data_IF_674882407586
#
_entry.id   IF_674882407586
#
_cell.length_a   1.000
_cell.length_b   1.000
_cell.length_c   1.000
_cell.angle_alpha   90.00
_cell.angle_beta   90.00
_cell.angle_gamma   90.00
#
_symmetry.space_group_name_H-M   'P 1'
#
loop_
_entity.id
_entity.type
_entity.pdbx_description
1 polymer ?
#
# COMPACT_ATOMS: atom_id res chain seq x y z
N UNK A 1 0.30 4.65 21.30
CA UNK A 1 -0.70 4.27 21.10
C UNK A 1 -0.02 2.37 21.49
N UNK A 2 -0.97 1.71 21.75
CA UNK A 2 -0.43 0.14 22.23
C UNK A 2 -0.40 -1.01 21.39
N UNK A 3 0.86 -1.51 20.70
CA UNK A 3 0.40 -2.76 19.65
C UNK A 3 -0.09 -3.68 20.51
N UNK A 4 -0.12 -3.85 21.88
CA UNK A 4 -0.51 -4.96 22.62
C UNK A 4 -1.73 -5.39 22.35
N UNK A 5 -2.54 -5.00 21.30
CA UNK A 5 -4.02 -5.32 20.99
C UNK A 5 -4.01 -6.53 19.88
N UNK A 6 -2.29 -6.29 19.35
CA UNK A 6 -1.83 -7.12 18.10
C UNK A 6 -1.26 -7.70 17.90
N UNK A 7 -1.53 -9.22 18.32
CA UNK A 7 -0.54 -10.35 17.79
C UNK A 7 0.85 -10.51 16.49
N UNK A 8 1.59 -9.56 16.82
CA UNK A 8 3.52 -9.15 15.98
C UNK A 8 4.25 -10.18 16.24
N UNK A 9 4.39 -10.97 15.03
CA UNK A 9 5.44 -11.64 14.95
C UNK A 9 6.77 -10.77 14.24
N UNK A 10 7.64 -10.95 15.18
CA UNK A 10 8.97 -10.09 14.54
C UNK A 10 10.18 -10.76 14.25
N UNK A 11 10.47 -10.33 13.06
CA UNK A 11 11.98 -11.16 12.58
C UNK A 11 13.09 -10.16 12.62
N UNK A 12 13.93 -10.73 12.96
CA UNK A 12 15.33 -9.73 12.89
C UNK A 12 15.59 -9.57 11.05
N UNK A 13 15.37 -10.62 10.45
CA UNK A 13 16.40 -10.67 9.57
C UNK A 13 15.49 -12.01 8.56
N UNK A 14 14.44 -11.70 7.63
CA UNK A 14 14.23 -12.59 6.83
C UNK A 14 14.50 -12.64 5.00
N UNK A 15 13.56 -13.34 4.45
CA UNK A 15 13.94 -13.26 2.62
C UNK A 15 12.67 -12.18 2.48
N UNK A 16 11.56 -12.58 3.14
CA UNK A 16 10.71 -11.52 2.67
C UNK A 16 9.63 -12.23 3.47
N UNK A 17 8.71 -10.50 4.22
CA UNK A 17 7.52 -10.46 4.95
C UNK A 17 6.76 -11.67 4.62
N UNK A 18 6.08 -11.56 3.07
CA UNK A 18 5.26 -12.08 2.66
C UNK A 18 4.88 -13.52 2.66
N UNK A 19 6.45 -13.89 1.67
CA UNK A 19 6.57 -15.37 2.18
C UNK A 19 6.48 -15.70 3.09
N UNK A 20 6.74 -15.34 4.75
CA UNK A 20 6.72 -16.20 6.00
C UNK A 20 5.77 -16.12 6.25
N UNK A 21 4.62 -14.81 5.97
CA UNK A 21 3.24 -14.83 6.28
C UNK A 21 2.18 -16.34 5.90
N UNK A 22 2.89 -15.99 4.64
CA UNK A 22 2.24 -17.86 3.33
C UNK A 22 2.53 -18.47 3.77
N UNK A 23 4.02 -18.87 4.11
CA UNK A 23 4.59 -20.50 5.17
C UNK A 23 3.84 -20.64 6.12
N UNK A 24 3.95 -19.44 6.88
CA UNK A 24 3.13 -19.65 8.34
C UNK A 24 1.89 -19.53 8.27
N UNK A 25 1.36 -18.88 7.01
CA UNK A 25 -0.21 -18.84 7.75
C UNK A 25 -1.52 -19.09 8.44
N UNK A 26 -1.09 -20.60 8.44
CA UNK A 26 -2.25 -21.54 9.13
C UNK A 26 -1.87 -20.96 10.84
N UNK A 27 -0.49 -20.74 11.59
CA UNK A 27 0.06 -20.42 12.90
C UNK A 27 -0.52 -19.05 13.01
N UNK A 28 0.00 -18.77 12.11
CA UNK A 28 -0.56 -16.91 11.94
C UNK A 28 -1.70 -16.95 12.40
N UNK A 29 -2.76 -17.71 11.75
CA UNK A 29 -4.18 -17.42 11.94
C UNK A 29 -4.47 -17.78 12.96
N UNK A 30 -3.78 -19.09 13.42
CA UNK A 30 -4.22 -19.98 14.75
C UNK A 30 -4.09 -18.87 16.34
N UNK A 31 -3.02 -18.08 16.16
CA UNK A 31 -2.19 -17.01 17.19
C UNK A 31 -2.38 -15.83 17.18
N UNK A 32 -3.51 -15.21 16.11
CA UNK A 32 -3.53 -14.11 16.21
C UNK A 32 -4.85 -13.35 16.94
N UNK A 33 -5.02 -14.10 17.85
CA UNK A 33 -5.59 -13.16 19.32
C UNK A 33 -7.16 -13.01 18.73
N UNK A 34 -7.26 -11.97 19.26
CA UNK A 34 -8.88 -11.37 18.66
C UNK A 34 -9.33 -10.44 17.66
N UNK A 35 -8.10 -10.58 17.04
CA UNK A 35 -7.87 -9.49 15.72
C UNK A 35 -8.31 -10.39 14.72
N UNK A 36 -8.79 -9.47 13.97
CA UNK A 36 -9.54 -10.33 11.71
C UNK A 36 -8.07 -10.41 11.28
N UNK A 37 -7.38 -10.22 11.63
CA UNK A 37 -5.86 -10.29 11.14
C UNK A 37 -4.71 -10.57 12.13
N UNK A 38 -3.40 -10.61 11.26
CA UNK A 38 -2.38 -11.62 11.98
C UNK A 38 -0.78 -10.67 11.18
N UNK A 39 0.21 -10.18 12.01
CA UNK A 39 1.17 -9.57 11.19
C UNK A 39 2.61 -10.11 11.53
N UNK A 40 2.95 -9.96 10.58
CA UNK A 40 4.96 -10.37 10.22
C UNK A 40 5.62 -8.98 10.29
N UNK A 41 6.55 -8.90 10.87
CA UNK A 41 7.01 -7.60 10.56
C UNK A 41 8.64 -7.59 10.55
N UNK A 42 9.63 -7.36 9.89
CA UNK A 42 11.06 -7.68 9.64
C UNK A 42 11.98 -6.25 9.79
N UNK A 43 13.45 -6.53 10.98
CA UNK A 43 13.94 -5.45 10.74
C UNK A 43 14.65 -5.40 8.96
N UNK A 44 14.97 -6.13 8.63
CA UNK A 44 15.45 -6.64 7.21
C UNK A 44 15.21 -7.54 6.34
N UNK A 45 14.65 -7.19 5.28
CA UNK A 45 14.52 -8.23 4.02
C UNK A 45 15.87 -8.66 2.74
N UNK A 46 16.14 -9.44 2.89
CA UNK A 46 17.08 -10.12 1.77
C UNK A 46 17.11 -10.39 0.52
N UNK A 47 15.33 -10.49 0.44
CA UNK A 47 14.84 -10.50 -0.83
C UNK A 47 13.65 -10.08 -0.95
N UNK A 48 13.33 -8.65 -0.07
CA UNK A 48 12.29 -7.89 -0.68
C UNK A 48 11.50 -7.47 -2.08
N UNK A 49 10.05 -7.73 -2.00
CA UNK A 49 9.87 -8.12 -3.27
C UNK A 49 8.68 -6.99 -3.37
N UNK A 50 8.46 -6.55 -4.60
CA UNK A 50 7.77 -5.74 -5.42
C UNK A 50 6.83 -6.34 -6.19
N UNK A 51 5.75 -5.63 -6.95
CA UNK A 51 4.72 -6.34 -7.73
C UNK A 51 5.24 -6.60 -8.93
N UNK A 52 4.88 -7.73 -10.01
CA UNK A 52 5.78 -8.53 -11.03
C UNK A 52 7.07 -8.29 -11.51
N UNK A 53 7.74 -8.89 -10.10
CA UNK A 53 9.10 -9.12 -10.22
C UNK A 53 10.41 -8.17 -9.90
N UNK A 54 9.60 -6.88 -9.39
CA UNK A 54 10.36 -5.83 -9.10
C UNK A 54 10.96 -6.34 -7.29
N UNK A 55 11.95 -5.35 -7.05
CA UNK A 55 12.12 -5.67 -5.84
C UNK A 55 11.97 -4.34 -4.78
N UNK A 56 11.64 -4.79 -3.43
CA UNK A 56 11.77 -3.48 -2.50
C UNK A 56 13.37 -3.43 -1.55
N UNK A 57 13.66 -2.54 -2.16
CA UNK A 57 15.54 -2.36 -0.88
C UNK A 57 14.93 -1.28 0.19
N UNK A 58 15.73 -1.63 1.00
CA UNK A 58 15.78 -1.29 2.27
C UNK A 58 16.85 -1.13 3.34
N UNK A 59 17.21 -0.47 4.30
CA UNK A 59 18.09 -0.63 4.46
C UNK A 59 17.86 -1.08 6.11
N UNK A 60 18.62 -1.90 7.03
CA UNK A 60 18.05 -2.84 7.72
C UNK A 60 17.70 -1.52 9.16
N UNK A 61 16.65 -2.03 9.70
CA UNK A 61 16.30 -1.10 10.92
C UNK A 61 15.67 0.30 10.70
N UNK A 62 15.76 0.97 9.32
CA UNK A 62 15.47 2.32 9.15
C UNK A 62 14.19 1.96 8.32
N UNK A 63 13.50 1.30 8.04
CA UNK A 63 12.26 1.14 7.62
C UNK A 63 11.09 0.81 8.25
N UNK A 64 9.70 0.39 7.58
CA UNK A 64 8.95 -0.53 8.36
C UNK A 64 8.90 -1.53 6.88
N UNK A 65 8.68 -3.09 6.95
CA UNK A 65 8.44 -3.67 6.57
C UNK A 65 7.66 -5.28 7.19
N UNK A 66 6.62 -4.85 6.80
CA UNK A 66 5.85 -5.92 7.40
C UNK A 66 4.61 -6.40 6.40
N UNK A 67 4.36 -7.58 6.27
CA UNK A 67 2.91 -8.17 6.36
C UNK A 67 1.69 -8.57 7.04
N UNK A 68 0.52 -8.11 6.42
CA UNK A 68 -0.58 -8.52 7.21
C UNK A 68 -1.30 -9.69 6.61
N UNK A 69 -1.99 -10.88 6.82
CA UNK A 69 -2.61 -11.70 6.83
C UNK A 69 -4.02 -11.72 7.19
N UNK A 70 -4.85 -11.68 5.94
CA UNK A 70 -6.45 -11.51 6.40
C UNK A 70 -7.12 -12.82 5.98
N UNK A 71 -8.60 -13.33 6.09
CA UNK A 71 -9.28 -14.20 5.65
C UNK A 71 -10.27 -13.53 5.11
N UNK A 72 -11.30 -12.77 4.29
CA UNK A 72 -11.83 -11.88 4.07
C UNK A 72 -13.08 -12.89 3.75
N UNK A 73 -12.70 -14.03 3.58
CA UNK A 73 -13.80 -15.27 2.99
C UNK A 73 -15.34 -14.32 2.06
N UNK A 74 -16.48 -14.39 2.26
CA UNK A 74 -17.48 -14.41 1.65
C UNK A 74 -17.59 -12.79 1.98
N UNK A 75 -16.96 -12.03 2.99
CA UNK A 75 -16.94 -10.52 2.62
C UNK A 75 -16.43 -10.23 1.32
N UNK A 76 -15.53 -10.76 0.49
CA UNK A 76 -15.04 -10.08 -0.34
C UNK A 76 -14.99 -10.90 -1.98
N UNK A 77 -15.42 -10.39 -3.09
CA UNK A 77 -15.67 -11.14 -4.33
C UNK A 77 -14.78 -11.29 -4.67
N UNK A 78 -14.12 -12.09 -5.89
CA UNK A 78 -12.75 -12.05 -6.58
C UNK A 78 -13.14 -10.65 -7.62
N UNK A 79 -14.36 -10.56 -7.85
CA UNK A 79 -14.46 -9.23 -9.21
C UNK A 79 -14.21 -7.97 -8.22
N UNK A 80 -13.97 -7.82 -6.94
CA UNK A 80 -13.92 -6.19 -6.16
C UNK A 80 -13.07 -6.66 -5.88
N UNK A 81 -12.12 -7.49 -5.63
CA UNK A 81 -10.86 -7.71 -4.74
C UNK A 81 -9.70 -6.54 -4.70
N UNK A 82 -10.14 -5.44 -5.66
CA UNK A 82 -9.29 -4.19 -5.71
C UNK A 82 -9.96 -3.47 -4.09
N UNK A 83 -10.83 -3.46 -3.63
CA UNK A 83 -11.41 -2.75 -2.51
C UNK A 83 -10.20 -3.05 -1.39
N UNK A 84 -9.85 -4.28 -1.39
CA UNK A 84 -8.56 -4.57 -0.32
C UNK A 84 -7.87 -3.13 -0.68
N UNK A 85 -7.12 -3.37 -1.47
CA UNK A 85 -5.77 -2.21 -1.89
C UNK A 85 -6.04 -0.81 -1.83
N UNK A 86 -7.56 -0.39 -2.03
CA UNK A 86 -8.19 0.53 -1.77
C UNK A 86 -8.35 1.00 0.22
N UNK A 87 -8.36 -0.21 0.53
CA UNK A 87 -8.66 -0.42 2.34
C UNK A 87 -7.47 0.06 2.44
N UNK A 88 -6.42 -0.96 2.47
CA UNK A 88 -4.91 -0.75 2.73
C UNK A 88 -4.33 0.78 2.06
N UNK A 89 -4.54 1.31 1.31
CA UNK A 89 -3.66 2.48 0.70
C UNK A 89 -4.40 3.80 1.66
N UNK A 90 -5.74 3.46 2.07
CA UNK A 90 -6.27 5.00 2.41
C UNK A 90 -5.70 4.79 4.05
N UNK A 91 -6.02 3.80 4.86
CA UNK A 91 -5.31 3.29 5.63
C UNK A 91 -3.81 4.04 5.83
N UNK A 92 -3.17 3.94 5.08
CA UNK A 92 -1.60 4.28 5.20
C UNK A 92 -1.74 6.04 4.79
N UNK A 93 -2.47 6.37 4.17
CA UNK A 93 -2.71 7.83 3.88
C UNK A 93 -3.19 8.08 5.31
N UNK A 94 -4.00 7.96 5.93
CA UNK A 94 -4.58 8.70 6.77
C UNK A 94 -4.07 8.33 8.16
N UNK A 95 -2.86 6.94 8.14
CA UNK A 95 -1.62 7.05 8.95
C UNK A 95 -0.44 8.18 8.76
N UNK A 96 -0.51 8.52 7.61
CA UNK A 96 0.54 9.82 7.71
C UNK A 96 0.31 10.73 7.75
N UNK A 97 -1.57 11.28 7.54
CA UNK A 97 -1.60 12.27 8.46
C UNK A 97 -1.40 12.72 9.21
N UNK A 98 -1.88 12.04 10.59
CA UNK A 98 -1.07 11.92 11.98
C UNK A 98 0.18 12.47 12.31
N UNK A 99 0.94 12.00 11.20
CA UNK A 99 2.54 12.81 11.37
C UNK A 99 2.61 13.85 10.53
N UNK A 100 1.54 14.83 9.89
CA UNK A 100 1.51 16.13 9.20
C UNK A 100 2.17 16.11 7.82
N UNK A 101 1.99 14.28 7.33
CA UNK A 101 2.07 13.71 5.88
C UNK A 101 1.17 14.26 5.09
N UNK A 102 0.52 14.84 3.80
CA UNK A 102 -0.19 14.58 2.76
C UNK A 102 0.08 13.80 1.93
N UNK A 103 -0.11 12.48 1.77
CA UNK A 103 0.15 12.02 0.57
C UNK A 103 -1.14 11.78 -0.14
N UNK A 104 -0.72 11.12 -1.28
CA UNK A 104 -1.66 10.77 -2.72
C UNK A 104 -1.25 9.36 -3.12
N UNK A 105 -2.55 9.08 -3.61
CA UNK A 105 -2.31 7.35 -3.86
C UNK A 105 -2.01 7.27 -5.44
N UNK A 106 -1.23 6.72 -5.55
CA UNK A 106 -0.89 6.64 -6.94
C UNK A 106 -0.67 4.96 -7.49
N UNK A 107 -2.03 4.67 -8.11
CA UNK A 107 -2.64 3.84 -8.73
C UNK A 107 -1.31 2.91 -9.68
N UNK A 108 -1.30 1.60 -9.14
CA UNK A 108 -2.63 0.61 -8.26
C UNK A 108 -1.95 0.88 -6.98
N UNK A 109 -0.52 0.94 -6.34
CA UNK A 109 0.12 0.46 -5.29
C UNK A 109 0.65 0.87 -4.43
N UNK A 110 1.05 2.30 -5.01
CA UNK A 110 1.54 3.14 -4.16
C UNK A 110 1.46 4.48 -3.26
N UNK A 111 2.03 4.86 -2.50
CA UNK A 111 1.89 6.17 -1.21
C UNK A 111 3.13 7.09 -2.27
N UNK A 112 2.87 7.65 -2.55
CA UNK A 112 3.33 10.08 -2.84
C UNK A 112 3.22 10.63 -2.08
N UNK A 113 4.24 11.84 -2.20
CA UNK A 113 4.13 12.90 -1.84
C UNK A 113 4.97 13.64 -2.74
N UNK A 114 4.03 14.20 -3.17
CA UNK A 114 4.38 15.06 -5.09
C UNK A 114 4.89 13.87 -5.74
N UNK A 115 5.90 14.03 -6.34
CA UNK A 115 6.72 12.52 -7.00
C UNK A 115 7.43 11.79 -6.61
N UNK A 116 7.47 11.76 -5.87
CA UNK A 116 8.82 10.83 -4.28
C UNK A 116 7.43 9.57 -3.76
N UNK A 117 7.90 8.55 -4.11
CA UNK A 117 7.49 7.67 -3.16
C UNK A 117 7.94 7.02 -2.67
N UNK A 118 6.61 7.20 -0.91
CA UNK A 118 6.90 7.03 -0.03
C UNK A 118 6.38 5.79 0.77
N UNK A 119 5.73 4.85 -0.22
CA UNK A 119 5.18 3.36 0.28
C UNK A 119 4.99 2.32 -0.75
N UNK A 120 5.17 1.11 -1.00
CA UNK A 120 4.59 0.57 -1.80
C UNK A 120 3.68 -0.73 -0.86
N UNK A 121 2.44 -1.65 -2.13
CA UNK A 121 1.75 -2.23 -1.17
C UNK A 121 1.66 -3.63 -2.00
N UNK A 122 2.01 -5.16 -2.04
CA UNK A 122 1.93 -5.85 -2.74
C UNK A 122 0.88 -6.55 -1.86
N UNK A 123 -0.08 -7.27 -2.80
CA UNK A 123 -1.29 -7.87 -2.63
C UNK A 123 -0.91 -9.08 -3.07
N UNK A 124 -0.75 -10.54 -2.25
CA UNK A 124 -1.14 -11.53 -2.78
C UNK A 124 -2.05 -12.54 -2.32
N UNK A 125 -3.30 -13.00 -3.41
CA UNK A 125 -4.52 -13.59 -3.17
C UNK A 125 -4.56 -14.88 -3.22
N UNK A 126 -5.29 -15.38 -2.44
CA UNK A 126 -5.95 -17.05 -2.90
C UNK A 126 -7.32 -17.05 -2.71
N UNK A 127 -7.89 -17.60 -3.11
CA UNK A 127 -9.19 -18.04 -4.16
C UNK A 127 -9.92 -19.34 -3.76
N UNK A 128 -11.01 -19.01 -3.18
CA UNK A 128 -12.20 -20.12 -3.09
C UNK A 128 -13.35 -19.92 -3.66
N UNK A 129 -13.36 -20.30 -5.07
CA UNK A 129 -14.68 -20.17 -5.32
C UNK A 129 -14.54 -18.75 -6.07
N UNK A 130 -15.86 -17.66 -5.75
CA UNK A 130 -15.96 -16.73 -6.45
C UNK A 130 -15.66 -15.58 -5.15
N UNK A 131 -14.62 -16.26 -4.39
CA UNK A 131 -14.10 -15.09 -3.03
C UNK A 131 -12.76 -15.33 -2.58
N UNK A 132 -12.23 -14.14 -2.16
CA UNK A 132 -10.84 -14.40 -1.74
C UNK A 132 -11.05 -14.92 -0.49
N UNK A 133 -10.36 -15.82 -0.23
CA UNK A 133 -10.50 -16.67 0.92
C UNK A 133 -9.28 -16.56 1.84
N UNK A 134 -8.08 -16.25 1.29
CA UNK A 134 -7.00 -15.61 2.18
C UNK A 134 -5.97 -14.36 1.10
N UNK A 135 -5.51 -13.30 2.07
CA UNK A 135 -4.80 -12.00 1.21
C UNK A 135 -3.48 -11.79 2.21
N UNK A 136 -2.38 -11.96 1.62
CA UNK A 136 -1.27 -11.23 2.25
C UNK A 136 -0.80 -10.21 1.88
N UNK A 137 -1.16 -9.14 2.37
CA UNK A 137 -0.89 -7.60 2.10
C UNK A 137 0.48 -7.50 2.79
N UNK A 138 1.64 -7.13 1.67
CA UNK A 138 3.02 -6.75 2.13
C UNK A 138 3.09 -4.94 1.78
N UNK A 139 3.71 -4.62 2.42
CA UNK A 139 3.45 -3.00 2.89
C UNK A 139 5.47 -2.76 3.41
N UNK A 140 5.95 -2.31 2.41
CA UNK A 140 7.22 -1.00 2.51
C UNK A 140 6.83 -0.13 2.53
N UNK A 141 7.72 0.95 3.84
CA UNK A 141 7.14 2.24 4.30
C UNK A 141 8.51 2.62 4.49
N UNK A 142 8.69 3.89 3.65
CA UNK A 142 10.11 4.27 4.14
C UNK A 142 9.81 4.70 5.47
N UNK A 143 10.57 5.41 6.49
CA UNK A 143 10.39 5.88 7.50
C UNK A 143 11.63 6.87 8.03
N UNK A 144 12.80 5.75 8.07
CA UNK A 144 14.32 6.95 8.74
C UNK A 144 14.80 6.99 7.78
N UNK A 145 14.86 6.23 6.78
CA UNK A 145 16.23 6.03 5.75
C UNK A 145 16.13 7.56 4.66
N UNK A 146 17.18 8.02 5.10
CA UNK A 146 18.03 9.13 4.84
C UNK A 146 18.20 8.67 3.03
N UNK A 147 18.97 7.91 2.80
CA UNK A 147 19.98 7.98 1.50
C UNK A 147 19.70 6.47 0.70
N UNK A 148 19.25 6.64 -0.44
CA UNK A 148 19.04 5.60 -1.53
C UNK A 148 19.72 5.71 -2.31
N UNK A 149 19.71 4.15 -3.19
CA UNK A 149 20.47 4.08 -3.84
C UNK A 149 20.14 5.07 -5.21
N UNK A 150 20.34 4.95 -6.43
CA UNK A 150 19.91 5.23 -7.65
C UNK A 150 18.75 4.63 -8.19
N UNK A 151 17.48 4.71 -8.63
CA UNK A 151 16.11 4.12 -8.88
C UNK A 151 15.26 5.30 -9.69
N UNK A 152 14.63 3.89 -10.72
CA UNK A 152 13.69 4.39 -11.46
C UNK A 152 12.62 5.45 -10.78
N UNK A 153 12.04 5.25 -9.56
CA UNK A 153 11.05 6.03 -8.95
C UNK A 153 12.25 6.75 -7.90
N UNK A 154 11.87 8.16 -7.51
CA UNK A 154 12.49 9.34 -6.80
C UNK A 154 11.98 8.65 -5.49
N UNK A 155 12.59 7.81 -4.28
CA UNK A 155 12.04 7.24 -3.27
C UNK A 155 12.33 8.55 -2.08
N UNK A 156 11.28 8.58 -1.08
CA UNK A 156 11.34 9.70 0.47
C UNK A 156 11.27 9.22 1.08
N UNK A 157 11.42 9.27 2.03
CA UNK A 157 10.79 8.58 3.74
C UNK A 157 10.35 9.89 4.38
N UNK A 158 9.47 9.88 5.59
CA UNK A 158 9.02 10.30 6.57
C UNK A 158 9.90 11.14 7.12
N UNK A 159 11.12 10.58 7.28
CA UNK A 159 12.36 11.67 8.35
C UNK A 159 12.69 12.78 7.56
N UNK A 160 12.71 12.68 6.35
CA UNK A 160 13.29 13.17 4.78
C UNK A 160 12.21 14.60 4.86
N UNK A 161 10.80 14.17 4.49
CA UNK A 161 10.19 14.72 4.52
C UNK A 161 9.48 15.85 5.92
N UNK A 162 9.90 15.77 6.99
CA UNK A 162 9.79 16.05 7.94
C UNK A 162 10.96 17.18 8.60
N UNK A 163 12.01 16.88 7.88
CA UNK A 163 13.30 17.70 8.20
C UNK A 163 13.10 18.53 6.82
N UNK A 164 12.91 18.39 5.67
CA UNK A 164 12.41 19.70 4.64
C UNK A 164 11.60 20.42 5.21
N UNK A 165 10.44 20.47 5.67
CA UNK A 165 9.65 20.88 5.88
C UNK A 165 10.02 22.05 7.39
N UNK A 166 10.36 21.50 7.99
CA UNK A 166 11.08 22.66 9.19
C UNK A 166 12.41 22.89 9.33
N UNK A 167 13.33 22.54 7.80
CA UNK A 167 14.86 22.90 7.62
C UNK A 167 15.61 22.60 9.18
N UNK A 168 15.16 21.83 9.82
CA UNK A 168 15.73 20.99 11.17
C UNK A 168 16.08 19.63 11.07
N UNK A 169 17.22 18.96 11.52
CA UNK A 169 17.47 17.36 11.79
C UNK A 169 16.03 17.09 12.60
N UNK A 170 16.03 15.42 12.81
CA UNK A 170 14.48 14.88 13.49
C UNK A 170 15.60 13.55 13.86
N UNK A 171 15.22 13.43 15.53
CA UNK A 171 15.41 12.21 15.96
C UNK A 171 15.03 10.91 14.87
N UNK A 172 15.41 9.99 15.22
CA UNK A 172 14.26 8.70 13.66
C UNK A 172 12.51 8.99 14.57
N UNK A 173 11.90 8.50 14.16
CA UNK A 173 10.58 8.38 14.09
C UNK A 173 10.59 6.63 14.67
N UNK A 174 9.72 6.15 16.08
CA UNK A 174 10.07 5.00 16.60
C UNK A 174 9.00 4.27 15.57
N UNK A 175 9.40 2.82 15.42
CA UNK A 175 9.07 2.21 13.93
C UNK A 175 7.40 1.81 14.50
N UNK A 176 7.61 1.11 15.91
CA UNK A 176 6.60 0.78 16.60
C UNK A 176 5.19 1.64 16.79
N UNK A 177 5.89 2.11 17.02
CA UNK A 177 4.34 3.96 16.93
C UNK A 177 3.80 3.95 15.61
N UNK A 178 4.81 4.42 14.37
CA UNK A 178 4.07 4.00 13.19
C UNK A 178 3.67 3.20 12.74
N UNK A 179 4.06 2.01 13.22
CA UNK A 179 3.25 0.34 13.02
C UNK A 179 2.04 0.35 13.44
N UNK A 180 2.11 1.07 14.79
CA UNK A 180 0.86 0.89 15.80
C UNK A 180 -0.61 1.83 14.96
N UNK A 181 -0.01 2.73 14.62
CA UNK A 181 -0.74 4.00 13.80
C UNK A 181 -1.70 3.40 12.51
N UNK A 182 -0.56 2.77 11.86
CA UNK A 182 -0.79 2.08 10.46
C UNK A 182 -1.92 1.07 10.30
N UNK A 183 -1.67 0.27 11.34
CA UNK A 183 -2.47 -1.03 12.12
C UNK A 183 -3.76 -0.38 12.61
N UNK A 184 -4.05 0.32 13.26
CA UNK A 184 -4.88 1.01 13.81
C UNK A 184 -6.43 1.50 12.52
N UNK A 185 -5.74 2.41 11.82
CA UNK A 185 -6.45 2.87 10.28
C UNK A 185 -6.85 1.39 9.72
N UNK A 186 -5.83 0.33 9.66
CA UNK A 186 -6.04 -0.61 8.64
C UNK A 186 -7.37 -1.40 9.23
N UNK A 187 -7.21 -1.68 10.89
CA UNK A 187 -8.16 -2.47 11.25
C UNK A 187 -9.81 -1.37 11.08
N UNK A 188 -9.75 -0.33 11.18
CA UNK A 188 -11.18 0.17 10.68
C UNK A 188 -11.27 0.11 9.33
N UNK A 189 -10.78 0.62 8.47
CA UNK A 189 -11.09 0.13 7.25
C UNK A 189 -11.02 -1.29 6.53
N UNK A 190 -10.83 -2.03 7.27
CA UNK A 190 -11.11 -3.67 7.08
C UNK A 190 -12.23 -4.30 7.67
N UNK A 191 -12.58 -3.37 8.91
CA UNK A 191 -13.74 -3.77 9.44
C UNK A 191 -14.86 -2.97 8.33
N UNK A 192 -14.92 -1.55 7.67
CA UNK A 192 -15.90 -1.03 6.92
C UNK A 192 -15.79 -2.00 4.98
N UNK A 193 -14.46 -2.56 4.69
CA UNK A 193 -14.76 -3.82 3.90
C UNK A 193 -15.71 -4.93 3.72
N UNK A 194 -15.63 -5.41 5.54
CA UNK A 194 -15.96 -6.57 5.56
C UNK A 194 -17.86 -6.45 5.98
N UNK A 195 -17.96 -5.33 6.74
CA UNK A 195 -19.20 -5.05 7.51
C UNK A 195 -20.05 -3.71 6.92
N UNK A 196 -19.43 -2.89 6.31
CA UNK A 196 -19.89 -1.78 6.39
C UNK A 196 -19.98 -1.60 4.93
N UNK A 197 -19.61 0.06 4.77
CA UNK A 197 -19.84 1.13 3.42
C UNK A 197 -18.64 0.90 2.41
N UNK A 198 -18.49 -0.21 2.01
CA UNK A 198 -17.75 -0.49 0.66
C UNK A 198 -17.76 0.75 -0.43
N UNK A 199 -18.49 1.50 -0.71
CA UNK A 199 -18.68 2.51 -1.72
C UNK A 199 -18.17 3.33 -1.27
N UNK A 200 -17.97 3.81 0.08
CA UNK A 200 -17.55 5.23 0.60
C UNK A 200 -15.52 4.75 0.52
N UNK A 201 -15.33 3.48 0.89
CA UNK A 201 -13.95 3.00 0.73
C UNK A 201 -13.18 3.51 -1.00
N UNK A 202 -14.05 3.02 -1.71
CA UNK A 202 -14.19 3.71 -3.57
C UNK A 202 -14.20 5.12 -3.73
N UNK A 203 -14.92 5.50 -3.06
CA UNK A 203 -15.15 7.30 -3.21
C UNK A 203 -13.75 7.46 -2.32
N UNK A 204 -13.31 7.42 -1.31
CA UNK A 204 -12.21 7.85 -0.84
C UNK A 204 -10.90 7.48 -1.34
N UNK A 205 -10.87 6.73 -1.32
CA UNK A 205 -9.68 6.45 -2.62
C UNK A 205 -9.72 6.80 -4.03
N UNK A 206 -11.24 7.23 -4.27
CA UNK A 206 -10.70 8.18 -5.83
C UNK A 206 -10.18 9.43 -5.34
N UNK A 207 -11.08 10.16 -4.30
CA UNK A 207 -10.50 11.65 -4.28
C UNK A 207 -9.56 11.91 -3.89
N UNK A 208 -7.97 10.93 -3.21
CA UNK A 208 -7.06 10.66 -2.97
C UNK A 208 -5.94 10.44 -4.14
N UNK A 209 -6.69 10.19 -4.87
CA UNK A 209 -5.98 9.43 -6.28
C UNK A 209 -5.39 10.40 -7.02
N UNK A 210 -4.08 9.97 -7.15
CA UNK A 210 -2.52 11.02 -7.89
C UNK A 210 -3.34 11.40 -8.81
N UNK A 211 -3.24 12.70 -9.75
CA UNK A 211 -3.87 13.30 -11.07
C UNK A 211 -5.32 12.70 -11.10
N UNK A 212 -6.16 12.39 -10.49
CA UNK A 212 -7.46 12.62 -10.35
C UNK A 212 -8.07 13.75 -11.08
N UNK A 213 -9.02 13.61 -12.36
CA UNK A 213 -9.87 15.00 -12.79
C UNK A 213 -8.79 15.80 -13.12
N UNK A 214 -7.50 16.01 -13.68
CA UNK A 214 -6.35 16.77 -13.64
C UNK A 214 -5.77 16.07 -15.67
N UNK A 215 -4.87 16.92 -16.02
CA UNK A 215 -4.49 16.43 -17.09
C UNK A 215 -3.51 16.21 -17.50
N UNK A 216 -2.94 14.89 -17.14
CA UNK A 216 -0.86 14.63 -17.12
C UNK A 216 -1.09 13.95 -18.52
N UNK A 217 0.40 13.30 -19.05
CA UNK A 217 0.78 12.51 -20.05
C UNK A 217 1.21 11.55 -19.31
N UNK A 218 0.43 10.36 -20.05
CA UNK A 218 0.60 8.96 -20.10
C UNK A 218 1.27 8.11 -21.21
N UNK A 219 2.18 6.84 -20.79
CA UNK A 219 2.85 6.04 -21.71
C UNK A 219 2.22 4.81 -21.89
N UNK A 220 1.37 4.23 -22.97
CA UNK A 220 0.78 3.23 -23.55
C UNK A 220 1.93 2.44 -24.36
N UNK A 221 1.31 0.97 -24.60
CA UNK A 221 1.83 0.07 -25.80
C UNK A 221 2.04 0.79 -27.17
N UNK A 222 1.38 2.11 -27.35
CA UNK A 222 0.70 2.91 -28.77
C UNK A 222 1.70 4.34 -28.51
N UNK A 223 2.64 4.56 -27.41
CA UNK A 223 3.43 5.86 -27.04
C UNK A 223 2.49 6.47 -26.13
N UNK A 224 2.80 7.93 -26.15
CA UNK A 224 2.58 8.71 -25.11
C UNK A 224 1.27 9.63 -25.71
N UNK A 225 0.28 10.12 -24.71
CA UNK A 225 -0.70 10.56 -24.82
C UNK A 225 -0.93 11.57 -23.97
N UNK A 226 -2.16 12.44 -24.59
CA UNK A 226 -2.75 12.93 -23.11
C UNK A 226 -3.63 12.55 -22.76
N UNK A 227 -4.06 12.94 -21.06
CA UNK A 227 -5.42 12.57 -20.35
C UNK A 227 -5.85 12.76 -19.00
N UNK A 228 -6.86 12.31 -18.82
CA UNK A 228 -7.44 12.66 -17.35
C UNK A 228 -7.74 11.34 -16.75
N UNK A 229 -7.49 11.16 -15.38
CA UNK A 229 -7.73 9.73 -14.94
C UNK A 229 -9.13 10.11 -14.21
N UNK A 230 -10.74 9.45 -14.91
CA UNK A 230 -11.73 9.69 -14.19
C UNK A 230 -11.98 8.77 -13.17
N UNK A 231 -11.23 7.87 -12.67
CA UNK A 231 -11.59 6.99 -11.54
C UNK A 231 -10.99 5.37 -11.90
N UNK A 232 -11.09 4.51 -11.12
CA UNK A 232 -10.06 2.94 -10.76
C UNK A 232 -11.74 1.70 -11.06
N UNK A 233 -12.32 1.04 -11.65
CA UNK A 233 -13.34 -0.19 -11.37
C UNK A 233 -13.17 -0.98 -10.36
N UNK A 234 -14.13 -1.47 -10.19
CA UNK A 234 -14.27 -2.73 -9.05
C UNK A 234 -13.59 -3.74 -9.10
N UNK A 235 -13.03 -3.85 -10.23
CA UNK A 235 -11.65 -5.01 -10.58
C UNK A 235 -10.52 -4.75 -10.74
N UNK A 236 -9.81 -3.16 -10.04
CA UNK A 236 -8.75 -2.37 -10.63
C UNK A 236 -8.37 -2.18 -11.73
N UNK A 237 -8.99 -1.88 -13.21
CA UNK A 237 -8.47 -1.09 -14.13
C UNK A 237 -8.69 0.07 -14.05
N UNK A 238 -7.48 1.02 -14.42
CA UNK A 238 -7.34 2.44 -14.55
C UNK A 238 -8.66 3.38 -15.40
N UNK A 239 -9.47 3.86 -15.45
CA UNK A 239 -10.54 4.93 -16.68
C UNK A 239 -9.51 6.30 -16.92
N UNK A 240 -8.99 6.16 -18.14
CA UNK A 240 -8.31 7.33 -18.53
C UNK A 240 -9.42 7.78 -19.59
N UNK A 241 -9.54 9.52 -19.41
CA UNK A 241 -10.32 9.85 -20.73
C UNK A 241 -9.36 10.41 -21.27
N UNK A 242 -9.36 10.43 -23.04
CA UNK A 242 -8.01 10.79 -23.48
C UNK A 242 -8.35 12.10 -24.14
N UNK A 243 -7.67 12.94 -24.34
CA UNK A 243 -7.71 14.15 -25.15
C UNK A 243 -8.04 14.36 -26.29
N UNK A 244 -8.17 13.26 -26.91
CA UNK A 244 -9.63 13.00 -28.43
C UNK A 244 -10.89 12.62 -28.58
N UNK A 245 -10.90 12.17 -26.93
CA UNK A 245 -12.40 12.06 -26.66
C UNK A 245 -12.60 10.56 -26.44
N UNK A 246 -11.65 9.79 -26.81
CA UNK A 246 -12.13 8.27 -26.65
C UNK A 246 -11.64 7.84 -24.92
N UNK A 247 -12.09 6.99 -24.10
CA UNK A 247 -11.91 6.03 -22.91
C UNK A 247 -10.99 5.20 -23.04
N UNK A 248 -9.74 4.84 -22.20
CA UNK A 248 -9.27 3.72 -22.39
C UNK A 248 -9.36 3.07 -21.20
N UNK A 249 -9.23 1.84 -20.92
CA UNK A 249 -9.36 1.05 -19.88
C UNK A 249 -7.99 0.24 -19.70
N UNK A 250 -7.30 0.22 -18.64
CA UNK A 250 -6.16 -0.18 -18.54
C UNK A 250 -5.91 -1.00 -17.42
N UNK A 251 -5.41 -2.19 -17.60
CA UNK A 251 -4.87 -3.05 -16.39
C UNK A 251 -3.38 -2.21 -15.63
N UNK A 252 -2.92 -3.05 -14.93
CA UNK A 252 -1.58 -2.43 -14.47
C UNK A 252 -0.62 -3.40 -15.57
N UNK A 253 0.12 -2.11 -15.74
CA UNK A 253 1.90 -2.12 -16.37
C UNK A 253 1.20 -1.86 -18.00
N UNK A 254 -0.41 -1.65 -18.11
CA UNK A 254 -0.76 -1.23 -19.55
C UNK A 254 -0.69 0.74 -19.88
N UNK A 255 -0.32 1.14 -18.72
CA UNK A 255 -0.64 2.34 -19.04
C UNK A 255 0.99 2.84 -17.68
N UNK A 256 1.86 3.90 -17.84
CA UNK A 256 2.40 4.77 -17.23
C UNK A 256 1.55 6.57 -16.93
N UNK A 257 1.99 6.53 -15.66
CA UNK A 257 1.84 8.32 -15.30
C UNK A 257 3.36 8.85 -15.51
N UNK A 258 3.50 9.99 -16.40
CA UNK A 258 4.71 10.41 -16.25
C UNK A 258 4.38 11.94 -15.11
N UNK A 259 5.39 11.29 -14.06
CA UNK A 259 5.74 12.56 -13.07
C UNK A 259 6.89 13.53 -13.28
#
# INVERSE_FOLDING_TARGET
MALNKYQIVRLATVDSTNRHARDEAAALWKNRGTCDFAVVTAGHQTAGRGQRGNTWNSNAGENLLFSILVRPGESLEVKKQFLLSQAVAIALHDAMKCYGIDTQLKWPNDIYVGNRKLAGILLELDYAGAFVEQAIIGIGLNVNQTHFPPMDKVPVSMKMLWEAEREKQREDFILDDVLATVLDFFEHYYAELRYGNREAIAAEYKERLLGINTQHTFIDKNGCFEGVIIGVEDDGHLIIHRKDGSTGRYAFKEVEMVL
#
